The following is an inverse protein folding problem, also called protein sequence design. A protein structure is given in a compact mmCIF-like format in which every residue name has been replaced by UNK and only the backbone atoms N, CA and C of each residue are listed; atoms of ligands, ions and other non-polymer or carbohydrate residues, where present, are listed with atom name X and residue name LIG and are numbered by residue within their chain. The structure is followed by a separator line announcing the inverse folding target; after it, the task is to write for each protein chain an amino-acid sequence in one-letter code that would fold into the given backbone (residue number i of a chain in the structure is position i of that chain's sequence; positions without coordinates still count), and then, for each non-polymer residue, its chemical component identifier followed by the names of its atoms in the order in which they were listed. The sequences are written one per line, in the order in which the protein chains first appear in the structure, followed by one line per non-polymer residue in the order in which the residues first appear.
data_IF_902560696999
#
_entry.id   IF_902560696999
#
_cell.length_a   1.000
_cell.length_b   1.000
_cell.length_c   1.000
_cell.angle_alpha   90.00
_cell.angle_beta   90.00
_cell.angle_gamma   90.00
#
_symmetry.space_group_name_H-M   'P 1'
#
loop_
_entity.id
_entity.type
_entity.pdbx_description
1 polymer ?
#
# COMPACT_ATOMS: atom_id res chain seq x y z
N UNK A 1 -8.40 3.90 -11.21
CA UNK A 1 -6.89 4.03 -11.00
C UNK A 1 -5.59 3.44 -11.26
N UNK A 2 -6.44 1.98 -11.64
CA UNK A 2 -5.04 1.38 -12.09
C UNK A 2 -4.79 0.91 -13.04
N UNK A 3 -5.70 1.25 -14.10
CA UNK A 3 -5.85 1.34 -15.40
C UNK A 3 -5.18 2.27 -15.77
N UNK A 4 -5.46 3.44 -15.55
CA UNK A 4 -4.65 5.27 -15.75
C UNK A 4 -2.93 4.47 -15.03
N UNK A 5 -2.43 3.90 -13.98
CA UNK A 5 -1.69 3.81 -13.63
C UNK A 5 -1.08 2.78 -14.86
N UNK A 6 -1.32 1.91 -15.15
CA UNK A 6 -0.66 0.63 -16.21
C UNK A 6 -0.61 1.50 -17.95
N UNK A 7 -0.88 2.44 -17.99
CA UNK A 7 -0.72 3.21 -19.49
C UNK A 7 0.24 3.70 -19.37
N UNK A 8 0.54 4.27 -17.88
CA UNK A 8 2.26 5.28 -17.68
C UNK A 8 3.42 4.61 -17.54
N UNK A 9 4.52 4.33 -17.95
CA UNK A 9 5.82 4.17 -18.24
C UNK A 9 6.41 4.53 -17.00
N UNK A 10 6.50 6.36 -16.34
CA UNK A 10 7.04 5.78 -15.27
C UNK A 10 6.24 6.01 -13.90
N UNK A 11 5.31 5.06 -14.05
CA UNK A 11 5.01 4.70 -12.43
C UNK A 11 5.14 3.33 -12.31
N UNK A 12 5.58 2.99 -11.26
CA UNK A 12 6.06 2.02 -10.58
C UNK A 12 5.31 1.78 -9.30
N UNK A 13 5.01 0.27 -9.28
CA UNK A 13 3.61 -0.03 -8.52
C UNK A 13 4.43 -0.46 -7.60
N UNK A 14 4.21 -0.59 -5.97
CA UNK A 14 4.99 -1.41 -5.32
C UNK A 14 3.67 -2.37 -4.28
N UNK A 15 3.13 -3.35 -4.05
CA UNK A 15 2.12 -4.50 -3.94
C UNK A 15 2.16 -3.89 -2.51
N UNK A 16 0.58 -3.71 -2.17
CA UNK A 16 0.49 -3.63 -0.75
C UNK A 16 -0.63 -5.14 0.09
N UNK A 17 -0.95 -4.92 0.84
CA UNK A 17 -1.82 -6.62 1.36
C UNK A 17 -3.18 -6.13 0.86
N UNK A 18 -3.80 -5.25 0.67
CA UNK A 18 -5.20 -5.21 -0.29
C UNK A 18 -4.76 -5.75 -1.69
N UNK A 19 -4.06 -5.67 -2.46
CA UNK A 19 -3.73 -6.55 -3.67
C UNK A 19 -3.31 -7.82 -3.23
N UNK A 20 -2.24 -8.03 -2.37
CA UNK A 20 -2.45 -9.99 -2.41
C UNK A 20 -3.40 -10.25 -2.28
N UNK A 21 -4.21 -9.65 -1.14
CA UNK A 21 -5.74 -10.13 -0.77
C UNK A 21 -6.59 -10.99 -2.00
N UNK A 22 -6.27 -9.52 -2.81
CA UNK A 22 -7.39 -9.71 -4.30
C UNK A 22 -6.98 -10.38 -4.97
N UNK A 23 -5.47 -10.63 -5.39
CA UNK A 23 -4.88 -12.13 -5.87
C UNK A 23 -5.55 -12.88 -5.45
N UNK A 24 -5.22 -13.27 -4.20
CA UNK A 24 -5.35 -14.75 -3.55
C UNK A 24 -7.32 -14.73 -4.11
N UNK A 25 -7.96 -13.97 -3.35
CA UNK A 25 -9.64 -14.64 -3.30
C UNK A 25 -9.84 -14.29 -5.35
N UNK A 26 -9.16 -13.63 -6.11
CA UNK A 26 -9.88 -14.12 -7.94
C UNK A 26 -8.99 -15.08 -8.09
N UNK A 27 -7.67 -15.40 -8.27
CA UNK A 27 -7.06 -16.77 -8.61
C UNK A 27 -8.11 -18.11 -7.85
N UNK A 28 -8.88 -17.88 -6.65
CA UNK A 28 -9.95 -18.54 -6.21
C UNK A 28 -11.19 -18.78 -6.78
N UNK A 29 -11.62 -17.53 -7.37
CA UNK A 29 -12.75 -17.15 -7.88
C UNK A 29 -12.79 -17.60 -9.77
N UNK A 30 -11.58 -17.32 -10.15
CA UNK A 30 -11.01 -17.64 -11.37
C UNK A 30 -11.75 -18.93 -11.85
N UNK A 31 -11.56 -20.35 -11.03
CA UNK A 31 -12.02 -21.57 -11.20
C UNK A 31 -13.58 -21.84 -11.69
N UNK A 32 -13.74 -22.51 -12.92
CA UNK A 32 -14.86 -21.94 -13.27
C UNK A 32 -15.79 -22.94 -12.57
N UNK A 33 -17.22 -21.52 -12.20
CA UNK A 33 -17.89 -22.34 -11.57
C UNK A 33 -18.68 -23.59 -12.16
N UNK A 34 -18.41 -24.63 -11.61
CA UNK A 34 -18.97 -25.80 -11.80
C UNK A 34 -19.27 -26.64 -10.72
N UNK A 35 -21.07 -27.34 -10.61
CA UNK A 35 -21.26 -28.18 -9.57
C UNK A 35 -19.88 -28.82 -8.74
N UNK A 36 -19.32 -29.22 -9.45
CA UNK A 36 -18.34 -30.03 -8.94
C UNK A 36 -17.11 -28.98 -8.15
N UNK A 37 -16.77 -27.68 -8.50
CA UNK A 37 -15.87 -26.66 -7.89
C UNK A 37 -16.74 -25.78 -7.01
N UNK A 38 -18.21 -26.00 -6.67
CA UNK A 38 -18.72 -25.31 -5.87
C UNK A 38 -18.91 -26.73 -4.25
N UNK A 39 -18.76 -27.42 -4.78
CA UNK A 39 -18.56 -28.54 -3.62
C UNK A 39 -17.07 -28.86 -3.22
N UNK A 40 -16.08 -28.01 -3.88
CA UNK A 40 -14.65 -27.98 -3.71
C UNK A 40 -14.11 -26.87 -3.05
N UNK A 41 -14.97 -25.71 -2.53
CA UNK A 41 -14.55 -24.38 -2.27
C UNK A 41 -14.39 -24.97 -0.28
N UNK A 42 -13.01 -24.57 -0.47
CA UNK A 42 -12.58 -24.94 0.53
C UNK A 42 -12.55 -23.68 2.15
N UNK A 43 -12.52 -24.71 3.13
CA UNK A 43 -12.65 -23.23 4.07
C UNK A 43 -11.52 -22.39 4.20
N UNK A 44 -10.41 -22.28 3.79
CA UNK A 44 -9.43 -21.33 3.55
C UNK A 44 -9.42 -20.30 2.40
N UNK A 45 -10.29 -20.65 1.30
CA UNK A 45 -10.46 -19.82 0.64
C UNK A 45 -12.02 -18.95 0.51
N UNK A 46 -12.87 -19.83 1.51
CA UNK A 46 -13.83 -18.83 2.71
C UNK A 46 -13.59 -17.37 3.28
N UNK A 47 -12.75 -18.12 4.14
CA UNK A 47 -11.65 -16.95 4.98
C UNK A 47 -10.89 -16.31 4.20
N UNK A 48 -10.17 -16.44 3.38
CA UNK A 48 -9.57 -15.18 2.30
C UNK A 48 -10.47 -14.45 1.70
N UNK A 49 -11.60 -14.92 1.16
CA UNK A 49 -12.91 -13.90 1.09
C UNK A 49 -13.57 -12.96 2.44
N UNK A 50 -13.64 -13.84 3.34
CA UNK A 50 -14.25 -12.86 4.45
C UNK A 50 -13.49 -11.77 5.00
N UNK A 51 -12.32 -12.20 4.85
CA UNK A 51 -11.12 -11.39 5.19
C UNK A 51 -11.22 -10.25 4.44
N UNK A 52 -11.03 -10.40 2.96
CA UNK A 52 -10.46 -9.51 2.85
C UNK A 52 -11.96 -8.62 2.06
N UNK A 53 -13.02 -9.35 2.25
CA UNK A 53 -14.59 -8.09 2.24
C UNK A 53 -14.43 -7.72 3.94
N UNK A 54 -14.36 -8.06 4.78
CA UNK A 54 -14.19 -7.50 6.08
C UNK A 54 -13.22 -6.37 5.90
N UNK A 55 -11.77 -6.50 5.47
CA UNK A 55 -11.29 -5.00 4.92
C UNK A 55 -11.36 -3.96 3.75
N UNK A 56 -12.43 -4.14 3.15
CA UNK A 56 -13.20 -3.39 2.35
C UNK A 56 -12.91 -3.72 1.10
N UNK A 57 -12.97 -5.04 0.49
CA UNK A 57 -12.54 -5.45 -1.01
C UNK A 57 -14.02 -5.18 -1.25
N UNK A 58 -15.11 -5.48 -0.98
CA UNK A 58 -16.07 -5.58 -1.31
C UNK A 58 -16.59 -4.41 -2.91
N UNK A 59 -16.00 -3.00 -2.80
CA UNK A 59 -15.96 -2.28 -3.77
C UNK A 59 -15.36 -2.43 -4.91
N UNK A 60 -13.98 -2.95 -4.55
CA UNK A 60 -12.73 -3.28 -5.76
C UNK A 60 -13.66 -4.82 -6.62
N UNK A 61 -14.00 -5.57 -6.04
CA UNK A 61 -14.52 -6.71 -6.74
C UNK A 61 -15.57 -6.65 -8.11
N UNK A 62 -16.24 -5.69 -7.06
CA UNK A 62 -17.90 -5.05 -8.09
C UNK A 62 -17.10 -4.19 -9.33
N UNK A 63 -16.20 -3.33 -9.30
CA UNK A 63 -15.72 -2.76 -10.29
C UNK A 63 -14.89 -3.93 -11.24
N UNK A 64 -14.13 -4.74 -10.68
CA UNK A 64 -13.02 -5.30 -11.58
C UNK A 64 -14.10 -6.74 -11.99
N UNK A 65 -15.41 -6.75 -11.64
CA UNK A 65 -16.68 -8.07 -12.56
C UNK A 65 -16.66 -7.31 -13.25
N UNK A 66 -17.34 -5.59 -13.82
CA UNK A 66 -17.74 -5.09 -14.45
C UNK A 66 -16.83 -5.00 -15.75
N UNK A 67 -15.21 -5.63 -15.84
CA UNK A 67 -14.28 -5.28 -16.63
C UNK A 67 -14.57 -6.17 -17.70
N UNK A 68 -14.16 -6.14 -19.16
CA UNK A 68 -14.51 -7.34 -20.00
C UNK A 68 -12.90 -8.36 -19.52
N UNK A 69 -13.03 -9.19 -19.93
CA UNK A 69 -11.83 -10.55 -19.47
C UNK A 69 -10.79 -9.85 -20.11
N UNK A 70 -10.49 -9.27 -21.37
CA UNK A 70 -8.65 -9.07 -21.68
C UNK A 70 -8.78 -7.76 -20.19
N UNK A 71 -9.21 -7.34 -19.94
CA UNK A 71 -8.88 -5.72 -19.00
C UNK A 71 -9.19 -6.41 -17.95
N UNK A 72 -9.41 -7.67 -17.50
CA UNK A 72 -9.17 -7.97 -16.18
C UNK A 72 -8.09 -8.74 -15.59
N UNK A 73 -7.44 -9.28 -16.93
CA UNK A 73 -5.96 -10.31 -17.03
C UNK A 73 -5.12 -8.83 -17.22
N UNK A 74 -5.25 -7.88 -17.93
CA UNK A 74 -4.18 -7.17 -17.82
C UNK A 74 -4.12 -6.26 -16.25
N UNK A 75 -5.31 -6.18 -15.40
CA UNK A 75 -4.79 -6.06 -14.35
C UNK A 75 -4.59 -6.68 -13.30
N UNK A 76 -4.47 -8.15 -13.64
CA UNK A 76 -4.04 -9.42 -12.72
C UNK A 76 -2.61 -9.07 -13.28
N UNK A 77 -1.99 -9.53 -14.51
CA UNK A 77 -0.42 -9.60 -14.78
C UNK A 77 0.47 -8.36 -14.05
N UNK A 78 -0.64 -7.31 -14.12
CA UNK A 78 -0.40 -6.22 -13.59
C UNK A 78 0.27 -5.61 -12.25
N UNK A 79 -0.64 -6.33 -11.24
CA UNK A 79 -0.64 -6.65 -9.87
C UNK A 79 0.62 -7.62 -9.81
N UNK A 80 0.41 -8.82 -10.43
CA UNK A 80 1.40 -10.06 -9.92
C UNK A 80 2.68 -9.71 -10.47
N UNK A 81 3.06 -8.55 -11.36
CA UNK A 81 4.37 -8.46 -11.71
C UNK A 81 4.63 -6.74 -11.01
N UNK A 82 4.01 -6.49 -9.94
CA UNK A 82 4.33 -5.48 -9.03
C UNK A 82 5.11 -5.99 -8.51
N UNK A 83 6.58 -5.00 -7.63
CA UNK A 83 7.35 -5.27 -6.88
C UNK A 83 6.64 -4.95 -5.27
N UNK A 84 7.14 -5.56 -4.62
CA UNK A 84 7.34 -5.78 -2.93
C UNK A 84 7.96 -4.71 -2.13
N UNK A 85 9.02 -4.33 -3.04
CA UNK A 85 9.88 -3.26 -2.73
C UNK A 85 10.81 -2.32 -3.77
N UNK A 86 10.98 -0.94 -3.56
CA UNK A 86 11.66 -0.20 -4.73
C UNK A 86 12.97 0.72 -3.83
N UNK A 87 14.15 0.94 -4.46
CA UNK A 87 15.28 1.75 -3.78
C UNK A 87 15.64 2.56 -4.96
N UNK A 88 15.62 3.86 -4.41
CA UNK A 88 15.73 5.06 -4.90
C UNK A 88 16.63 5.95 -4.61
N UNK A 89 17.43 6.31 -5.12
CA UNK A 89 18.76 7.05 -5.25
C UNK A 89 18.68 8.71 -4.94
N UNK A 90 18.88 9.35 -4.33
CA UNK A 90 18.42 11.00 -4.54
C UNK A 90 19.51 11.51 -3.92
N UNK A 91 20.52 12.47 -4.53
CA UNK A 91 21.62 13.64 -3.71
C UNK A 91 22.39 12.82 -2.62
N UNK A 92 23.04 11.65 -2.59
CA UNK A 92 23.38 11.06 -1.67
C UNK A 92 22.40 10.04 -0.48
N UNK A 93 21.15 10.37 -0.65
CA UNK A 93 20.48 9.21 0.38
C UNK A 93 19.65 8.13 -0.06
N UNK A 94 19.76 7.69 0.26
CA UNK A 94 19.21 6.07 -0.12
C UNK A 94 17.47 6.22 0.57
N UNK A 95 16.33 5.67 -0.68
CA UNK A 95 15.44 5.73 -0.15
C UNK A 95 14.40 4.14 -0.78
N UNK A 96 14.04 3.31 1.00
CA UNK A 96 13.67 2.06 0.31
C UNK A 96 12.51 2.33 1.08
N UNK A 97 11.20 1.85 -0.09
CA UNK A 97 9.83 1.63 -0.67
C UNK A 97 9.60 0.76 0.12
N UNK A 98 8.83 0.94 0.62
CA UNK A 98 7.66 -0.64 1.33
C UNK A 98 6.33 -0.28 1.48
N UNK A 99 5.60 -0.92 1.09
CA UNK A 99 3.94 -1.46 1.27
C UNK A 99 4.06 -1.12 2.83
N UNK A 100 4.03 -1.79 3.62
CA UNK A 100 3.89 -1.55 5.44
C UNK A 100 5.15 -1.56 6.03
N UNK A 101 6.12 -2.42 6.37
CA UNK A 101 7.28 -2.40 6.87
C UNK A 101 8.09 -3.44 6.52
N UNK A 102 9.36 -3.94 7.26
CA UNK A 102 10.05 -4.94 6.93
C UNK A 102 9.95 -5.48 7.91
N UNK A 103 9.53 -7.19 8.14
CA UNK A 103 9.29 -7.87 9.29
C UNK A 103 10.48 -9.07 9.52
N UNK A 104 10.66 -8.89 10.54
CA UNK A 104 12.39 -9.34 10.94
C UNK A 104 13.50 -8.77 10.26
N UNK A 105 13.23 -7.66 10.58
CA UNK A 105 14.56 -6.64 9.67
C UNK A 105 15.54 -7.10 10.36
N UNK A 106 16.74 -6.79 9.68
CA UNK A 106 18.52 -7.06 9.89
C UNK A 106 18.86 -5.79 8.88
N UNK A 107 19.93 -4.75 9.28
CA UNK A 107 20.69 -4.14 8.48
C UNK A 107 21.91 -4.94 7.62
N UNK A 108 21.75 -6.68 8.19
CA UNK A 108 22.94 -7.31 7.55
C UNK A 108 22.39 -8.01 6.80
N UNK A 109 21.05 -8.04 6.47
CA UNK A 109 20.05 -9.07 5.63
C UNK A 109 19.71 -8.18 4.14
N UNK A 110 20.27 -8.85 3.49
CA UNK A 110 19.61 -8.37 2.03
C UNK A 110 18.38 -8.20 1.83
N UNK A 111 17.78 -7.13 0.91
CA UNK A 111 16.21 -6.69 0.70
C UNK A 111 15.57 -7.97 -0.01
N UNK A 112 16.53 -8.28 -1.07
CA UNK A 112 16.10 -9.60 -1.67
C UNK A 112 15.82 -11.02 -1.32
N UNK A 113 16.29 -11.32 0.01
CA UNK A 113 16.11 -12.52 0.27
C UNK A 113 15.04 -12.65 1.79
N UNK A 114 14.33 -11.62 1.69
CA UNK A 114 12.88 -11.63 2.73
C UNK A 114 11.81 -11.87 1.67
N UNK A 115 10.88 -13.02 2.57
CA UNK A 115 9.42 -13.00 1.68
C UNK A 115 8.63 -12.07 1.30
N UNK A 116 7.66 -12.18 0.30
CA UNK A 116 7.01 -11.41 0.29
C UNK A 116 5.77 -10.81 1.13
N UNK A 117 5.42 -11.75 1.79
CA UNK A 117 4.40 -11.16 3.03
C UNK A 117 5.50 -10.13 4.27
N UNK A 118 6.68 -10.67 4.29
CA UNK A 118 7.28 -9.57 5.34
C UNK A 118 7.68 -8.29 5.12
N UNK A 119 7.09 -7.99 3.59
CA UNK A 119 6.60 -6.46 3.31
C UNK A 119 5.23 -5.68 3.72
N UNK A 120 4.15 -6.51 3.84
CA UNK A 120 2.98 -6.56 3.43
C UNK A 120 1.73 -5.88 4.37
N UNK A 121 2.56 -6.62 5.62
CA UNK A 121 1.75 -6.59 6.86
C UNK A 121 2.10 -5.83 8.28
N UNK A 122 3.47 -5.44 8.17
CA UNK A 122 4.50 -5.43 9.51
C UNK A 122 4.38 -3.89 9.65
N UNK A 123 4.11 -3.49 11.01
CA UNK A 123 3.85 -2.52 11.05
C UNK A 123 5.48 -1.57 12.06
N UNK A 124 5.89 -0.89 11.79
CA UNK A 124 7.26 -0.55 11.84
C UNK A 124 7.39 0.21 13.40
N UNK A 125 8.25 0.13 14.31
CA UNK A 125 8.74 1.03 15.37
C UNK A 125 9.54 2.31 15.21
N UNK A 126 8.50 3.41 14.35
CA UNK A 126 8.78 4.54 14.22
C UNK A 126 9.36 5.66 14.98
N UNK A 127 9.53 4.59 16.57
CA UNK A 127 10.35 5.37 17.74
C UNK A 127 12.50 4.89 16.96
N UNK A 128 12.40 3.95 16.66
CA UNK A 128 13.54 3.46 16.54
C UNK A 128 14.08 3.66 15.00
N UNK A 129 15.05 3.96 14.83
CA UNK A 129 16.03 3.84 13.20
C UNK A 129 16.42 2.63 13.38
N UNK A 130 15.97 1.82 11.70
CA UNK A 130 16.24 0.45 11.47
C UNK A 130 17.62 0.78 10.96
N UNK A 131 17.94 1.66 9.99
CA UNK A 131 19.11 1.91 9.01
C UNK A 131 19.91 2.81 9.92
N UNK A 132 21.39 2.25 10.14
CA UNK A 132 22.47 2.75 11.12
C UNK A 132 22.67 4.22 10.31
N UNK A 133 22.58 4.60 9.24
CA UNK A 133 23.14 5.45 7.99
C UNK A 133 21.91 6.51 8.27
N UNK A 134 22.42 7.87 8.83
CA UNK A 134 21.49 8.91 8.57
C UNK A 134 21.28 9.16 7.07
N UNK A 135 21.51 8.52 6.16
CA UNK A 135 21.42 8.99 5.18
C UNK A 135 20.03 7.54 4.14
N UNK A 136 19.99 6.70 4.81
CA UNK A 136 18.47 5.58 4.17
C UNK A 136 17.27 5.91 5.39
N UNK A 137 16.63 5.97 4.21
CA UNK A 137 15.27 6.14 4.83
C UNK A 137 14.51 5.11 4.21
N UNK A 138 13.48 4.42 5.40
CA UNK A 138 12.16 4.15 5.17
C UNK A 138 10.93 4.67 4.92
N UNK A 139 10.54 4.42 3.53
CA UNK A 139 8.99 5.17 3.08
C UNK A 139 8.41 4.18 3.39
N UNK A 140 7.41 4.45 3.66
CA UNK A 140 5.85 3.54 4.22
C UNK A 140 4.38 3.93 4.39
N UNK A 141 3.91 2.88 3.77
CA UNK A 141 2.11 2.98 4.04
C UNK A 141 1.56 2.41 5.11
N UNK A 142 0.38 1.99 4.35
CA UNK A 142 0.07 0.62 5.41
C UNK A 142 -1.13 1.12 6.49
N UNK A 143 0.06 2.17 7.84
CA UNK A 143 0.11 2.27 9.35
C UNK A 143 -0.37 3.89 9.03
N UNK A 144 -1.42 4.15 9.05
CA UNK A 144 -2.30 5.99 9.02
C UNK A 144 -1.21 6.85 9.54
N UNK A 145 -0.83 8.01 9.72
CA UNK A 145 -0.17 8.73 10.42
C UNK A 145 -0.82 9.65 11.20
N UNK A 146 -1.98 9.34 11.54
CA UNK A 146 -2.53 9.81 12.99
C UNK A 146 -2.19 8.61 13.94
N UNK A 147 -1.75 7.41 13.91
CA UNK A 147 -1.82 6.73 14.56
C UNK A 147 -0.04 6.92 15.18
N UNK A 148 0.72 7.10 14.22
CA UNK A 148 2.33 7.82 14.42
C UNK A 148 2.52 8.84 14.93
N UNK A 149 2.02 9.86 14.58
CA UNK A 149 1.78 11.22 14.94
C UNK A 149 1.54 11.60 16.33
N UNK A 150 2.39 12.64 17.26
CA UNK A 150 1.58 13.02 18.44
C UNK A 150 0.42 13.87 18.11
N UNK A 151 0.37 14.43 17.45
CA UNK A 151 -0.36 15.66 16.84
C UNK A 151 -1.79 14.94 16.38
N UNK A 152 -1.53 13.15 16.14
CA UNK A 152 -3.00 12.70 15.04
C UNK A 152 -3.23 13.70 14.22
N UNK A 153 -2.55 14.23 13.42
CA UNK A 153 -2.72 14.88 12.38
C UNK A 153 -2.82 13.88 11.18
N UNK A 154 -3.55 13.97 9.73
CA UNK A 154 -3.50 13.25 8.58
C UNK A 154 -2.33 13.27 7.73
N UNK A 155 -1.12 13.89 8.46
CA UNK A 155 -0.11 14.52 7.68
C UNK A 155 1.12 13.10 7.78
N UNK A 156 2.28 13.76 7.04
CA UNK A 156 2.81 12.61 6.19
C UNK A 156 4.07 13.15 8.09
N UNK A 157 4.43 11.63 7.78
CA UNK A 157 5.36 11.63 9.64
C UNK A 157 7.02 11.68 8.86
N UNK A 158 7.44 12.20 9.60
CA UNK A 158 9.13 12.22 9.19
C UNK A 158 9.57 12.26 10.33
N UNK A 159 10.58 10.94 10.58
CA UNK A 159 11.11 10.97 11.83
C UNK A 159 12.30 9.62 11.65
N UNK A 160 13.45 9.58 12.78
CA UNK A 160 13.94 8.46 12.77
C UNK A 160 14.26 7.56 11.49
N UNK A 161 14.41 8.31 10.43
CA UNK A 161 15.02 7.28 9.23
C UNK A 161 13.56 7.21 8.78
N UNK A 162 12.20 7.30 9.17
CA UNK A 162 10.95 6.80 8.45
C UNK A 162 10.61 8.21 7.75
N UNK A 163 9.88 7.84 6.92
CA UNK A 163 8.52 8.83 5.67
C UNK A 163 7.52 7.55 5.82
N UNK A 164 6.75 8.03 6.65
CA UNK A 164 5.47 7.21 6.37
C UNK A 164 4.50 8.17 5.83
N UNK A 165 3.59 8.13 4.77
CA UNK A 165 3.06 8.45 3.75
C UNK A 165 1.56 8.25 3.89
N UNK A 166 1.05 7.08 4.42
CA UNK A 166 -0.30 6.73 4.17
C UNK A 166 -1.04 7.93 5.71
N UNK A 167 -1.87 8.90 4.97
CA UNK A 167 -2.38 9.54 5.87
C UNK A 167 -3.84 9.54 6.09
N UNK A 168 -4.04 8.62 6.07
CA UNK A 168 -5.77 7.97 6.53
C UNK A 168 -7.00 7.91 5.26
N UNK A 169 -6.61 8.58 4.15
CA UNK A 169 -7.69 8.94 2.91
C UNK A 169 -9.07 8.03 3.37
N UNK A 170 -9.04 6.75 3.63
CA UNK A 170 -9.99 5.99 3.73
C UNK A 170 -10.71 6.20 4.67
N UNK A 171 -10.28 6.20 5.77
CA UNK A 171 -10.54 7.02 7.25
C UNK A 171 -11.00 8.32 7.21
N UNK A 172 -11.23 9.22 5.84
CA UNK A 172 -11.87 10.55 6.10
C UNK A 172 -10.99 11.39 6.33
N UNK A 173 -9.06 10.58 6.14
CA UNK A 173 -7.67 11.49 6.36
C UNK A 173 -7.50 12.27 4.90
N UNK A 174 -6.34 12.08 4.64
CA UNK A 174 -5.91 12.64 2.96
C UNK A 174 -5.19 11.86 2.48
N UNK A 175 -5.14 11.85 1.24
CA UNK A 175 -4.25 11.50 -0.18
C UNK A 175 -3.14 12.32 -0.16
N UNK A 176 -1.96 11.59 0.61
CA UNK A 176 -0.80 11.96 0.35
C UNK A 176 0.67 11.68 -0.84
N UNK A 177 0.88 12.91 -0.96
CA UNK A 177 2.12 12.09 -2.17
C UNK A 177 3.60 13.22 -1.59
N UNK A 178 4.48 12.77 -1.30
CA UNK A 178 5.83 12.99 -0.96
C UNK A 178 6.90 13.22 -2.26
N UNK A 179 7.30 14.07 -2.40
CA UNK A 179 7.94 14.61 -3.67
C UNK A 179 9.91 14.13 -2.72
N UNK A 180 10.46 13.10 -3.50
CA UNK A 180 11.91 12.76 -2.38
C UNK A 180 12.91 13.77 -2.91
N UNK A 181 13.18 14.13 -4.43
CA UNK A 181 13.80 15.01 -4.90
C UNK A 181 13.84 16.87 -4.10
N UNK A 182 12.54 17.22 -3.66
CA UNK A 182 12.84 18.30 -3.04
C UNK A 182 12.21 18.48 -1.54
N UNK A 183 11.61 17.27 -1.26
CA UNK A 183 10.93 16.94 0.50
C UNK A 183 9.18 18.10 0.32
N UNK A 184 8.95 18.07 -0.77
CA UNK A 184 7.83 18.40 -0.62
C UNK A 184 6.98 17.34 -0.38
N UNK A 185 5.41 17.78 0.18
CA UNK A 185 4.77 17.27 0.17
C UNK A 185 3.04 18.00 -0.03
N UNK A 186 2.13 16.95 -0.77
CA UNK A 186 0.70 17.38 -1.17
C UNK A 186 0.22 16.85 -0.87
N UNK A 187 -1.11 17.27 -0.69
CA UNK A 187 -2.17 16.30 0.53
C UNK A 187 -3.63 16.87 -0.81
N UNK A 188 -4.51 16.25 -0.53
CA UNK A 188 -6.06 15.75 -1.23
C UNK A 188 -6.97 15.61 -0.18
N UNK A 189 -7.52 16.23 0.78
CA UNK A 189 -8.81 15.67 1.56
C UNK A 189 -9.61 14.72 0.70
N UNK A 190 -10.02 13.77 1.52
CA UNK A 190 -11.13 12.32 1.22
C UNK A 190 -12.18 12.98 1.49
N UNK A 191 -13.10 12.42 0.05
CA UNK A 191 -14.55 13.04 -0.10
C UNK A 191 -15.11 12.68 0.42
N UNK A 192 -15.29 11.48 1.30
CA UNK A 192 -16.09 10.29 2.28
C UNK A 192 -16.45 11.18 3.60
N UNK A 193 -15.81 12.52 4.01
CA UNK A 193 -15.90 13.53 5.32
C UNK A 193 -16.32 14.60 4.80
N UNK A 194 -17.51 15.22 4.70
CA UNK A 194 -17.50 16.13 4.57
C UNK A 194 -17.20 17.48 5.89
N UNK A 195 -16.74 16.49 7.33
CA UNK A 195 -16.38 17.05 8.17
C UNK A 195 -15.49 18.59 8.03
N UNK A 196 -15.97 19.18 8.25
CA UNK A 196 -15.48 20.78 8.51
C UNK A 196 -14.73 21.35 7.11
N UNK A 197 -14.83 21.86 6.25
CA UNK A 197 -14.41 23.61 5.72
C UNK A 197 -13.92 23.98 6.30
N UNK A 198 -13.14 23.65 7.26
CA UNK A 198 -12.28 24.87 8.03
C UNK A 198 -10.52 25.08 7.86
N UNK A 199 -10.87 26.07 6.83
CA UNK A 199 -9.68 26.71 6.44
C UNK A 199 -8.35 26.18 7.36
N UNK A 200 -7.05 25.31 6.79
CA UNK A 200 -5.84 25.04 7.24
C UNK A 200 -5.63 26.22 6.74
N UNK A 201 -5.10 27.43 7.19
CA UNK A 201 -4.20 28.45 6.55
C UNK A 201 -2.66 28.14 6.83
N UNK A 202 -2.40 28.18 5.30
CA UNK A 202 -1.33 28.29 5.26
C UNK A 202 0.21 28.94 6.27
N UNK A 203 0.53 27.74 6.58
CA UNK A 203 2.30 28.09 7.30
C UNK A 203 3.10 27.86 6.79
N UNK A 204 3.92 29.27 6.32
CA UNK A 204 5.33 29.43 5.52
C UNK A 204 6.87 28.57 6.27
#
# INVERSE_FOLDING_TARGET
VIQDMMRRSNVFYIQGNHDDMFLTVIRHLAVEITSETIQNISTDMLMAYQNWIANGGESTIQQFLQLSQPEQRDILDYLEDASYYEMLENKHCLYILVHAGIEHFSPEKELDTYQPVDFLWYRPDYEKRYFPSERIFLVTGHTPTPLIREDRKPLIYRGNGHIAIDCGCVFGGMLAAYCIETGKTYYVHSKQNPLSEKKIDEQK
#
